data_IF_375259837494
#
_entry.id   IF_375259837494
#
_cell.length_a   1.000
_cell.length_b   1.000
_cell.length_c   1.000
_cell.angle_alpha   90.00
_cell.angle_beta   90.00
_cell.angle_gamma   90.00
#
_symmetry.space_group_name_H-M   'P 1'
#
loop_
_entity.id
_entity.type
_entity.pdbx_description
1 polymer ?
#
# COMPACT_ATOMS: atom_id res chain seq x y z
N UNK A 1 -17.16 13.56 16.64
CA UNK A 1 -16.28 12.55 15.82
C UNK A 1 -15.50 13.00 14.88
N UNK A 2 -14.31 11.97 14.43
CA UNK A 2 -13.22 12.06 13.36
C UNK A 2 -13.93 12.14 12.41
N UNK A 3 -13.58 13.23 11.64
CA UNK A 3 -14.10 13.68 10.04
C UNK A 3 -12.90 13.41 9.41
N UNK A 4 -11.98 12.50 8.97
CA UNK A 4 -11.21 11.91 8.33
C UNK A 4 -11.51 12.67 6.95
N UNK A 5 -10.82 12.85 6.24
CA UNK A 5 -11.21 13.00 4.58
C UNK A 5 -10.05 13.17 3.80
N UNK A 6 -10.09 12.12 3.15
CA UNK A 6 -9.39 11.30 2.39
C UNK A 6 -9.39 11.22 0.24
N UNK A 7 -8.43 12.25 -0.33
CA UNK A 7 -9.18 12.15 -1.30
C UNK A 7 -9.01 10.97 -2.03
N UNK A 8 -9.54 10.80 -3.28
CA UNK A 8 -9.85 9.87 -4.49
C UNK A 8 -8.17 9.20 -4.50
N UNK A 9 -7.54 9.67 -4.36
CA UNK A 9 -6.05 9.21 -5.39
C UNK A 9 -5.35 8.60 -3.48
N UNK A 10 -5.64 9.06 -2.71
CA UNK A 10 -5.30 8.67 -1.32
C UNK A 10 -6.05 7.28 -0.99
N UNK A 11 -7.50 7.17 -1.53
CA UNK A 11 -7.67 5.61 -1.56
C UNK A 11 -7.39 4.79 -2.64
N UNK A 12 -7.01 4.98 -3.98
CA UNK A 12 -6.43 4.03 -4.54
C UNK A 12 -5.23 3.96 -4.28
N UNK A 13 -3.95 4.71 -3.69
CA UNK A 13 -3.19 4.11 -3.39
C UNK A 13 -3.31 3.71 -2.12
N UNK A 14 -3.96 3.87 -1.43
CA UNK A 14 -3.98 2.84 -0.01
C UNK A 14 -4.58 1.55 -0.28
N UNK A 15 -5.22 0.82 -1.70
CA UNK A 15 -5.95 -0.25 -2.31
C UNK A 15 -4.42 -0.51 -3.08
N UNK A 16 -3.64 0.25 -3.31
CA UNK A 16 -2.58 -0.29 -4.13
C UNK A 16 -1.84 -0.72 -3.20
N UNK A 17 -1.31 -0.21 -1.81
CA UNK A 17 -0.33 -0.78 -0.63
C UNK A 17 -0.69 -2.13 -0.01
N UNK A 18 -2.39 -2.08 -0.09
CA UNK A 18 -3.28 -3.65 0.46
C UNK A 18 -2.47 -4.55 -0.80
N UNK A 19 -2.63 -4.59 -2.04
CA UNK A 19 -3.01 -5.29 -2.93
C UNK A 19 -1.21 -5.62 -2.94
N UNK A 20 -0.22 -4.98 -2.97
CA UNK A 20 1.56 -5.07 -3.28
C UNK A 20 1.99 -5.99 -1.80
N UNK A 21 1.11 -5.67 -0.49
CA UNK A 21 1.00 -6.50 0.53
C UNK A 21 0.75 -7.71 0.18
N UNK A 22 -0.77 -8.53 -0.37
CA UNK A 22 -0.66 -9.15 -0.61
C UNK A 22 0.17 -9.86 -1.62
N UNK A 23 0.69 -9.33 -2.74
CA UNK A 23 1.97 -9.84 -3.36
C UNK A 23 2.87 -10.66 -2.58
N UNK A 24 3.16 -9.80 -1.71
CA UNK A 24 4.66 -9.88 -0.76
C UNK A 24 4.45 -10.53 -0.02
N UNK A 25 3.17 -11.41 0.19
CA UNK A 25 2.95 -12.72 0.84
C UNK A 25 2.43 -13.85 0.03
N UNK A 26 2.16 -13.33 -1.30
CA UNK A 26 1.93 -14.49 -2.46
C UNK A 26 2.72 -15.39 -3.08
N UNK A 27 3.70 -14.12 -2.53
CA UNK A 27 5.51 -14.61 -3.04
C UNK A 27 6.23 -15.71 -2.57
N UNK A 28 5.52 -15.89 -0.82
CA UNK A 28 6.08 -16.86 -0.41
C UNK A 28 5.30 -18.22 0.11
N UNK A 29 4.17 -18.37 -0.84
CA UNK A 29 3.98 -19.73 -1.37
C UNK A 29 4.61 -20.38 -3.08
N UNK A 30 4.64 -21.34 -2.98
CA UNK A 30 5.17 -21.87 -4.41
C UNK A 30 5.48 -20.88 -5.77
N UNK A 31 6.11 -20.67 -6.56
CA UNK A 31 6.92 -19.39 -7.06
C UNK A 31 5.66 -19.16 -8.16
N UNK A 32 4.38 -18.61 -7.61
CA UNK A 32 3.67 -18.14 -8.82
C UNK A 32 4.06 -16.71 -9.52
N UNK A 33 4.95 -16.25 -9.12
CA UNK A 33 5.37 -14.68 -9.02
C UNK A 33 7.11 -14.76 -9.96
N UNK A 34 7.74 -13.85 -10.58
CA UNK A 34 8.69 -13.84 -11.33
C UNK A 34 9.40 -13.37 -10.88
N UNK A 35 9.12 -11.68 -10.14
CA UNK A 35 9.61 -10.66 -9.45
C UNK A 35 10.28 -10.91 -8.43
N UNK A 36 10.81 -10.67 -7.55
CA UNK A 36 11.40 -10.91 -6.13
C UNK A 36 10.61 -10.05 -5.03
N UNK A 37 10.74 -10.94 -3.96
CA UNK A 37 9.71 -10.54 -2.75
C UNK A 37 9.99 -8.87 -2.55
N UNK A 38 11.08 -8.38 -2.48
CA UNK A 38 11.09 -6.96 -2.10
C UNK A 38 11.03 -5.87 -2.97
N UNK A 39 10.45 -5.91 -4.21
CA UNK A 39 9.80 -4.88 -5.24
C UNK A 39 8.13 -4.93 -5.03
N UNK A 40 7.51 -5.46 -4.36
CA UNK A 40 6.52 -5.47 -3.94
C UNK A 40 6.52 -4.76 -2.44
N UNK A 41 7.07 -4.76 -1.55
CA UNK A 41 7.66 -4.11 -0.56
C UNK A 41 8.04 -3.00 -0.28
N UNK A 42 8.31 -2.66 -1.24
CA UNK A 42 8.55 -1.56 -1.84
C UNK A 42 7.52 -0.40 -2.51
N UNK A 43 7.42 -1.49 -3.18
CA UNK A 43 5.70 -0.55 -4.22
C UNK A 43 4.42 -0.47 -2.75
N UNK A 44 4.60 -1.25 -1.82
CA UNK A 44 3.61 -1.00 -0.73
C UNK A 44 3.59 0.39 0.25
N UNK A 45 5.33 0.52 0.42
CA UNK A 45 5.86 1.64 1.03
C UNK A 45 5.99 2.56 0.26
N UNK A 46 5.73 2.72 -0.82
CA UNK A 46 5.93 3.91 -2.00
C UNK A 46 4.33 4.20 -1.72
N UNK A 47 3.04 3.63 -1.95
CA UNK A 47 2.03 3.80 -2.35
C UNK A 47 1.53 4.32 -0.61
N UNK A 48 1.80 3.66 -0.14
CA UNK A 48 1.40 4.21 1.66
C UNK A 48 1.69 5.73 2.11
N UNK A 49 3.10 6.41 1.41
CA UNK A 49 3.83 7.47 2.30
C UNK A 49 2.50 8.44 1.92
N UNK A 50 1.76 8.71 0.96
CA UNK A 50 0.77 9.97 0.68
C UNK A 50 -0.55 9.98 1.36
N UNK A 51 -1.28 8.94 1.38
CA UNK A 51 -2.21 8.79 2.43
C UNK A 51 -1.46 8.69 3.66
N UNK A 52 -0.88 7.94 3.96
CA UNK A 52 -0.02 8.34 5.72
C UNK A 52 0.09 9.78 5.62
N UNK A 53 0.63 10.58 5.31
CA UNK A 53 0.60 12.26 5.91
C UNK A 53 -0.54 12.82 5.34
N UNK A 54 -1.44 12.83 4.13
CA UNK A 54 -2.81 12.96 4.43
C UNK A 54 -3.18 12.78 5.97
N UNK A 55 -3.05 11.54 6.61
CA UNK A 55 -4.04 10.93 7.50
C UNK A 55 -3.07 11.92 8.48
N UNK A 56 -1.80 12.02 8.87
CA UNK A 56 -1.20 12.38 9.89
C UNK A 56 -1.54 13.75 9.60
N UNK A 57 -1.91 14.53 8.95
CA UNK A 57 -2.01 16.05 8.88
C UNK A 57 -3.38 16.44 8.97
N UNK A 58 -4.24 15.45 9.59
CA UNK A 58 -5.78 15.24 9.79
C UNK A 58 -5.80 14.98 11.05
N UNK A 59 -4.95 14.43 12.06
CA UNK A 59 -4.41 14.16 13.70
C UNK A 59 -4.17 15.40 14.62
#
# INVERSE_FOLDING_TARGET
>A
MWQFKFSFIDFRLNGLAGFAIGLTIAKLWDPLLSLNWYIYLIVAVLASVKPLISFVKQI
#
